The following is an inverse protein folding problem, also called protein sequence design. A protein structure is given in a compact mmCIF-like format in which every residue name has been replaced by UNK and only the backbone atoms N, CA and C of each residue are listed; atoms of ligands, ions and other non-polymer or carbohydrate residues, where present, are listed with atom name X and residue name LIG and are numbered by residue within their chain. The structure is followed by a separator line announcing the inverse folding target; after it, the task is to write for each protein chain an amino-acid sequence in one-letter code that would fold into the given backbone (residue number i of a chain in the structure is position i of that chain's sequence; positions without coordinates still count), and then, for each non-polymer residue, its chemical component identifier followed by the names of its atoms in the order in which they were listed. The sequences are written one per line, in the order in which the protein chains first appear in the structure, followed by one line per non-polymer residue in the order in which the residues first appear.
data_IF_528050815636
#
_entry.id   IF_528050815636
#
_cell.length_a   1.000
_cell.length_b   1.000
_cell.length_c   1.000
_cell.angle_alpha   90.00
_cell.angle_beta   90.00
_cell.angle_gamma   90.00
#
_symmetry.space_group_name_H-M   'P 1'
#
loop_
_entity.id
_entity.type
_entity.pdbx_description
1 polymer ?
#
# COMPACT_ATOMS: atom_id res chain seq x y z
N UNK A 1 -13.89 3.45 12.33
CA UNK A 1 -14.65 3.22 11.21
C UNK A 1 -14.53 1.58 10.65
N UNK A 2 -13.78 1.09 10.58
CA UNK A 2 -13.64 -0.44 10.05
C UNK A 2 -14.03 -1.53 11.21
N UNK A 3 -15.00 -2.40 10.80
CA UNK A 3 -15.87 -3.17 11.32
C UNK A 3 -14.30 -4.32 11.83
N UNK A 4 -14.70 -5.42 12.67
CA UNK A 4 -14.19 -6.15 12.90
C UNK A 4 -13.87 -7.30 11.76
N UNK A 5 -12.42 -7.67 11.45
CA UNK A 5 -12.51 -8.29 10.51
C UNK A 5 -12.27 -7.91 9.05
N UNK A 6 -12.11 -6.21 8.78
CA UNK A 6 -12.41 -5.25 7.82
C UNK A 6 -11.27 -5.50 7.15
N UNK A 7 -11.17 -4.90 5.84
CA UNK A 7 -10.14 -4.54 4.69
C UNK A 7 -10.00 -3.36 4.67
N UNK A 8 -9.00 -2.66 4.28
CA UNK A 8 -8.67 -0.84 4.22
C UNK A 8 -7.66 -1.67 2.59
N UNK A 9 -7.59 -0.86 1.88
CA UNK A 9 -6.88 -0.74 0.74
C UNK A 9 -6.19 1.25 1.10
N UNK A 10 -4.85 1.40 0.77
CA UNK A 10 -4.13 2.40 1.37
C UNK A 10 -3.41 2.74 -0.36
N UNK A 11 -3.70 3.60 -0.94
CA UNK A 11 -2.33 3.55 -1.89
C UNK A 11 -1.62 5.07 -2.02
N UNK A 12 -0.73 5.24 -2.63
CA UNK A 12 0.25 6.35 -2.65
C UNK A 12 0.31 6.72 -4.39
N UNK A 13 0.11 7.89 -4.92
CA UNK A 13 0.33 8.19 -6.12
C UNK A 13 1.67 9.13 -6.50
N UNK A 14 2.43 9.03 -5.14
CA UNK A 14 3.61 10.15 -5.81
C UNK A 14 4.85 9.38 -5.51
N UNK A 15 5.90 9.55 -6.45
CA UNK A 15 7.22 8.99 -6.85
C UNK A 15 7.72 8.67 -5.78
N UNK A 16 7.86 10.20 -4.71
CA UNK A 16 8.37 10.30 -3.80
C UNK A 16 8.10 9.42 -2.70
N UNK A 17 7.01 8.74 -2.45
CA UNK A 17 6.66 8.31 -1.59
C UNK A 17 6.65 6.24 -2.07
N UNK A 18 8.05 5.95 -1.68
CA UNK A 18 8.64 4.58 -2.13
C UNK A 18 7.73 3.57 -1.49
N UNK A 19 8.19 2.62 -1.60
CA UNK A 19 7.19 1.25 -0.85
C UNK A 19 7.93 0.84 0.73
N UNK A 20 8.88 1.51 1.33
CA UNK A 20 9.14 1.30 2.89
C UNK A 20 8.50 2.78 3.35
N UNK A 21 8.14 3.68 2.68
CA UNK A 21 7.69 4.89 3.10
C UNK A 21 5.96 4.44 3.63
N UNK A 22 5.13 3.80 2.72
CA UNK A 22 4.14 3.48 2.64
C UNK A 22 3.82 2.37 3.66
N UNK A 23 4.88 1.50 3.64
CA UNK A 23 5.27 0.12 4.78
C UNK A 23 5.15 1.22 5.72
N UNK A 24 6.09 1.92 6.40
CA UNK A 24 6.18 2.93 7.72
C UNK A 24 4.72 3.33 7.92
N UNK A 25 4.26 3.75 6.95
CA UNK A 25 3.16 4.40 7.40
C UNK A 25 1.86 3.68 7.70
N UNK A 26 1.97 2.55 7.05
CA UNK A 26 0.84 1.30 7.29
C UNK A 26 1.23 0.44 8.59
N UNK A 27 1.90 0.34 9.01
CA UNK A 27 2.78 -0.23 10.38
C UNK A 27 2.75 0.77 11.27
N UNK A 28 2.45 2.10 11.37
CA UNK A 28 2.92 2.63 12.39
C UNK A 28 1.27 3.33 12.58
N UNK A 29 0.23 3.52 11.78
CA UNK A 29 -0.78 3.49 11.86
C UNK A 29 -1.62 2.03 12.37
N UNK A 30 -1.85 0.79 12.02
CA UNK A 30 -1.98 -0.03 12.42
C UNK A 30 -1.54 -0.01 14.38
N UNK A 31 -0.11 -0.02 14.39
CA UNK A 31 0.81 -0.05 15.63
C UNK A 31 -0.41 1.04 16.76
N UNK A 32 -0.66 2.01 16.12
CA UNK A 32 -1.78 3.46 17.15
C UNK A 32 -3.23 2.78 17.37
N UNK A 33 -3.73 1.92 16.28
CA UNK A 33 -4.90 1.03 16.23
C UNK A 33 -5.24 -0.15 17.22
N UNK A 34 -3.90 -0.61 17.75
CA UNK A 34 -3.93 -2.11 18.85
C UNK A 34 -5.49 -3.15 18.07
N UNK A 35 -4.97 -3.07 16.78
CA UNK A 35 -5.88 -4.23 15.96
C UNK A 35 -4.43 -4.53 15.29
N UNK A 36 -4.56 -5.87 14.75
CA UNK A 36 -4.16 -6.61 14.28
C UNK A 36 -4.03 -6.80 12.45
N UNK A 37 -3.11 -6.18 11.53
CA UNK A 37 -3.47 -6.44 10.06
C UNK A 37 -2.36 -7.33 9.54
N UNK A 38 -2.89 -8.02 8.44
CA UNK A 38 -1.85 -8.88 7.61
C UNK A 38 -1.87 -7.91 6.23
N UNK A 39 -0.83 -7.95 5.49
CA UNK A 39 -0.97 -7.74 3.80
C UNK A 39 -1.59 -8.69 3.26
N UNK A 40 -2.67 -8.64 2.40
CA UNK A 40 -3.32 -9.48 1.71
C UNK A 40 -2.78 -9.43 0.55
N UNK A 41 -2.46 -8.08 -0.46
CA UNK A 41 -1.40 -7.82 -1.52
C UNK A 41 -1.01 -6.66 -1.54
N UNK A 42 -0.39 -6.83 -2.48
CA UNK A 42 0.81 -5.44 -2.43
C UNK A 42 -0.05 -5.05 -4.35
N UNK A 43 0.22 -3.74 -3.86
CA UNK A 43 -1.34 -3.24 -5.69
C UNK A 43 -0.19 -2.04 -6.07
N UNK A 44 -0.48 -1.88 -7.34
CA UNK A 44 0.62 -0.83 -8.30
C UNK A 44 -0.06 -0.58 -9.78
N UNK A 45 0.00 0.24 -10.17
CA UNK A 45 -0.36 0.71 -11.85
C UNK A 45 -0.38 -0.65 -12.64
N UNK A 46 -1.24 -0.68 -13.89
CA UNK A 46 -1.60 -1.40 -15.05
C UNK A 46 -0.28 -1.47 -15.22
N UNK A 47 0.70 -2.43 -15.81
CA UNK A 47 1.62 -2.24 -16.55
C UNK A 47 1.55 -2.47 -18.62
N UNK A 48 0.17 -2.42 -18.62
CA UNK A 48 -0.45 -2.20 -19.80
C UNK A 48 -0.67 -1.14 -20.39
N UNK A 49 -1.25 -0.19 -19.69
CA UNK A 49 -1.08 0.95 -20.08
C UNK A 49 -0.53 2.02 -18.90
N UNK A 50 0.37 1.95 -18.10
CA UNK A 50 1.02 2.70 -17.16
C UNK A 50 2.53 2.03 -17.02
N UNK A 51 3.26 1.65 -18.12
CA UNK A 51 4.74 0.93 -18.08
C UNK A 51 5.06 1.83 -17.29
N UNK A 52 6.24 0.94 -16.54
CA UNK A 52 7.25 1.41 -15.83
C UNK A 52 8.39 0.83 -16.85
N UNK A 53 9.30 1.64 -17.67
CA UNK A 53 10.21 1.44 -18.22
C UNK A 53 11.45 1.53 -17.35
N UNK A 54 12.16 0.29 -18.03
CA UNK A 54 13.66 -0.09 -16.60
C UNK A 54 14.19 1.37 -17.26
N UNK A 55 14.66 2.10 -17.76
CA UNK A 55 15.31 3.16 -17.85
C UNK A 55 15.28 4.34 -17.43
N UNK A 56 13.79 4.23 -17.29
CA UNK A 56 12.64 5.76 -15.96
C UNK A 56 12.33 4.76 -14.92
N UNK A 57 12.91 4.18 -14.05
CA UNK A 57 11.92 3.88 -12.47
C UNK A 57 11.05 5.07 -12.17
N UNK A 58 11.51 6.21 -11.89
CA UNK A 58 10.69 7.20 -11.70
C UNK A 58 9.17 6.86 -12.60
N UNK A 59 8.83 6.37 -13.39
CA UNK A 59 7.43 6.20 -13.81
C UNK A 59 6.91 5.14 -12.98
N UNK A 60 7.68 4.38 -11.68
CA UNK A 60 6.79 4.33 -10.74
C UNK A 60 6.48 4.77 -9.71
N UNK A 61 5.31 5.28 -9.80
CA UNK A 61 4.29 6.14 -8.96
C UNK A 61 3.37 5.98 -8.27
N UNK A 62 2.73 4.80 -8.26
CA UNK A 62 1.54 4.03 -7.77
C UNK A 62 1.95 3.04 -6.87
N UNK A 63 1.64 3.02 -5.59
CA UNK A 63 1.87 1.97 -4.63
C UNK A 63 0.57 1.69 -3.28
N UNK A 64 0.31 0.15 -3.11
CA UNK A 64 -1.08 0.23 -2.66
C UNK A 64 -0.90 -1.18 -1.90
N UNK A 65 -1.48 -1.03 -0.70
CA UNK A 65 -1.62 -1.98 0.20
C UNK A 65 -2.96 -2.33 0.72
N UNK A 66 -3.41 -3.85 0.16
CA UNK A 66 -4.57 -4.07 0.74
C UNK A 66 -4.30 -4.83 2.07
N UNK A 67 -4.61 -4.11 3.07
CA UNK A 67 -4.56 -4.90 4.28
C UNK A 67 -5.88 -5.64 5.03
N UNK A 68 -5.84 -6.48 5.66
CA UNK A 68 -6.73 -7.35 6.60
C UNK A 68 -6.50 -7.11 8.00
N UNK A 69 -8.24 -6.83 8.97
CA UNK A 69 -7.15 -7.09 10.17
C UNK A 69 -7.29 -8.67 10.62
N UNK A 70 -6.94 -9.15 11.25
CA UNK A 70 -7.22 -10.09 11.88
C UNK A 70 -8.14 -10.32 12.90
N UNK A 71 -8.63 -12.13 13.01
CA UNK A 71 -10.03 -12.65 13.96
C UNK A 71 -9.79 -12.26 15.20
#
# INVERSE_FOLDING_TARGET
MLEKGGVVAVFSCSNHIKWEHLYSVAQRSTGLSQRNFRVVRLLNQDFRDHIVPVNFPEAEYLRGFLLEEDL
#
